data_IF_132829504787
#
_entry.id   IF_132829504787
#
_cell.length_a   1.000
_cell.length_b   1.000
_cell.length_c   1.000
_cell.angle_alpha   90.00
_cell.angle_beta   90.00
_cell.angle_gamma   90.00
#
_symmetry.space_group_name_H-M   'P 1'
#
loop_
_entity.id
_entity.type
_entity.pdbx_description
1 polymer ?
#
# COMPACT_ATOMS: atom_id res chain seq x y z
N UNK A 1 -18.70 -22.91 13.25
CA UNK A 1 -17.54 -23.08 12.34
C UNK A 1 -18.44 -23.23 11.31
N UNK A 2 -18.63 -22.13 10.64
CA UNK A 2 -18.85 -21.71 9.01
C UNK A 2 -18.05 -21.93 8.17
N UNK A 3 -17.67 -22.81 7.83
CA UNK A 3 -17.18 -22.71 6.64
C UNK A 3 -17.00 -21.70 5.26
N UNK A 4 -15.98 -20.68 5.77
CA UNK A 4 -15.74 -19.88 4.44
C UNK A 4 -14.77 -20.82 3.56
N UNK A 5 -15.55 -21.57 2.83
CA UNK A 5 -14.73 -22.26 1.37
C UNK A 5 -14.66 -20.65 0.54
N UNK A 6 -13.32 -20.22 0.68
CA UNK A 6 -13.29 -19.33 -0.37
C UNK A 6 -14.02 -19.71 -2.21
N UNK A 7 -14.88 -19.43 -2.22
CA UNK A 7 -15.29 -19.96 -3.87
C UNK A 7 -14.71 -18.53 -4.42
N UNK A 8 -14.22 -19.27 -5.58
CA UNK A 8 -13.67 -18.92 -6.74
C UNK A 8 -14.54 -17.68 -7.29
N UNK A 9 -14.87 -16.51 -6.78
CA UNK A 9 -15.82 -15.61 -7.08
C UNK A 9 -15.59 -14.67 -7.18
N UNK A 10 -14.76 -13.91 -6.07
CA UNK A 10 -15.11 -12.51 -5.68
C UNK A 10 -13.90 -11.73 -6.20
N UNK A 11 -14.62 -10.44 -7.20
CA UNK A 11 -13.51 -10.16 -7.62
C UNK A 11 -12.51 -9.12 -7.10
N UNK A 12 -11.52 -9.14 -7.17
CA UNK A 12 -10.13 -8.51 -6.59
C UNK A 12 -10.64 -7.19 -5.91
N UNK A 13 -9.90 -6.46 -4.87
CA UNK A 13 -10.44 -5.06 -4.80
C UNK A 13 -9.57 -4.22 -5.65
N UNK A 14 -10.18 -2.96 -6.14
CA UNK A 14 -10.01 -2.13 -7.10
C UNK A 14 -10.22 -0.76 -6.61
N UNK A 15 -9.42 0.26 -7.54
CA UNK A 15 -10.04 1.44 -7.21
C UNK A 15 -11.44 1.82 -7.18
N UNK A 16 -12.30 2.66 -5.87
CA UNK A 16 -13.05 2.92 -5.62
C UNK A 16 -13.77 2.01 -5.23
N UNK A 17 -13.33 0.80 -4.66
CA UNK A 17 -13.82 0.00 -3.87
C UNK A 17 -13.19 0.33 -2.43
N UNK A 18 -14.31 0.15 -1.23
CA UNK A 18 -14.04 0.12 0.38
C UNK A 18 -13.58 -1.05 0.71
N UNK A 19 -11.87 -0.79 1.47
CA UNK A 19 -11.27 -1.78 2.03
C UNK A 19 -12.30 -2.44 3.61
N UNK A 20 -12.32 -3.66 4.32
CA UNK A 20 -13.50 -4.02 5.19
C UNK A 20 -12.65 -3.67 6.00
N UNK A 21 -13.29 -2.85 7.25
CA UNK A 21 -12.18 -2.68 8.41
C UNK A 21 -12.38 -3.93 9.59
N UNK A 22 -12.48 -5.04 9.40
CA UNK A 22 -12.42 -5.88 10.10
C UNK A 22 -12.01 -6.77 10.10
N UNK A 23 -10.89 -6.67 9.26
CA UNK A 23 -9.60 -7.59 8.65
C UNK A 23 -8.69 -6.99 9.43
N UNK A 24 -8.15 -8.08 10.03
CA UNK A 24 -7.30 -7.97 11.48
C UNK A 24 -5.57 -8.78 10.72
N UNK A 25 -4.77 -8.56 10.96
CA UNK A 25 -3.41 -9.35 10.59
C UNK A 25 -2.45 -8.51 11.44
N UNK A 26 -1.34 -10.32 11.85
CA UNK A 26 -0.08 -9.22 12.49
C UNK A 26 0.47 -8.57 11.85
N UNK A 27 1.33 -7.72 12.53
CA UNK A 27 2.51 -6.54 11.91
C UNK A 27 3.58 -6.91 13.01
N UNK A 28 5.06 -6.74 12.52
CA UNK A 28 6.20 -6.36 13.01
C UNK A 28 6.49 -4.53 13.19
N UNK A 29 6.55 -4.22 14.06
CA UNK A 29 6.90 -2.86 14.49
C UNK A 29 7.81 -2.59 16.12
N UNK A 30 8.98 -1.80 15.65
CA UNK A 30 9.67 -1.20 16.34
C UNK A 30 9.92 -2.13 17.57
N UNK A 31 10.38 -3.63 16.95
CA UNK A 31 11.23 -4.83 17.73
C UNK A 31 9.90 -5.73 18.20
N UNK A 32 8.49 -5.14 18.24
CA UNK A 32 7.46 -6.19 18.74
C UNK A 32 6.53 -6.85 17.87
N UNK A 33 5.40 -7.50 18.16
CA UNK A 33 4.36 -8.15 17.02
C UNK A 33 3.32 -8.02 17.57
N UNK A 34 2.61 -7.14 17.03
CA UNK A 34 1.25 -7.01 17.94
C UNK A 34 0.18 -7.06 16.49
N UNK A 35 -1.30 -6.83 16.43
CA UNK A 35 -2.22 -6.61 15.70
C UNK A 35 -2.58 -5.11 15.17
N UNK A 36 -2.69 -5.17 14.00
CA UNK A 36 -3.34 -4.42 13.20
C UNK A 36 -4.66 -4.79 12.61
N UNK A 37 -5.57 -3.85 12.81
CA UNK A 37 -6.68 -3.57 11.90
C UNK A 37 -6.76 -2.49 10.55
N UNK A 38 -7.68 -2.70 9.36
CA UNK A 38 -8.12 -1.93 8.90
C UNK A 38 -9.01 -0.43 9.62
N UNK A 39 -9.43 -1.13 10.97
CA UNK A 39 -10.20 -0.14 11.38
C UNK A 39 -9.48 0.80 12.34
N UNK A 40 -8.23 0.59 12.70
CA UNK A 40 -6.94 1.15 13.11
C UNK A 40 -6.51 2.07 12.17
N UNK A 41 -6.45 2.31 11.07
CA UNK A 41 -6.20 2.58 9.94
C UNK A 41 -7.22 4.05 9.46
N UNK A 42 -8.31 3.47 9.58
CA UNK A 42 -9.34 4.90 9.53
C UNK A 42 -8.88 6.06 10.14
N UNK A 43 -9.53 7.06 9.29
CA UNK A 43 -8.85 8.23 9.74
C UNK A 43 -7.76 8.90 9.15
N UNK A 44 -6.96 7.69 8.40
CA UNK A 44 -5.69 8.30 7.73
C UNK A 44 -5.55 7.61 6.70
N UNK A 45 -4.94 8.62 5.52
CA UNK A 45 -4.38 7.95 4.45
C UNK A 45 -3.43 6.33 4.93
N UNK A 46 -3.67 5.43 3.55
CA UNK A 46 -3.19 4.41 4.38
C UNK A 46 -2.03 3.78 2.67
N UNK A 47 -1.16 3.57 2.67
CA UNK A 47 0.20 3.09 1.44
C UNK A 47 -0.05 1.86 1.93
N UNK A 48 -0.93 0.90 1.23
CA UNK A 48 -0.24 -0.69 1.41
C UNK A 48 0.71 -1.28 0.41
N UNK A 49 1.53 -1.40 0.58
CA UNK A 49 2.64 -1.97 -0.05
C UNK A 49 3.12 -3.50 0.16
N UNK A 50 2.63 -4.69 -1.03
CA UNK A 50 2.77 -5.12 -1.05
C UNK A 50 4.35 -5.61 -1.34
N UNK A 51 4.75 -7.08 -1.19
CA UNK A 51 5.91 -7.14 -1.79
C UNK A 51 6.22 -8.89 -1.81
N UNK A 52 7.00 -9.61 -2.63
CA UNK A 52 6.67 -10.94 -2.58
C UNK A 52 7.65 -11.81 -1.49
N UNK A 53 8.74 -11.60 -1.15
CA UNK A 53 9.13 -12.06 0.33
C UNK A 53 10.10 -11.46 0.94
N UNK A 54 10.18 -11.74 2.47
CA UNK A 54 11.66 -11.21 3.08
C UNK A 54 12.71 -11.98 2.35
N UNK A 55 14.11 -11.49 2.80
CA UNK A 55 15.66 -12.13 2.26
C UNK A 55 15.39 -12.17 0.97
N UNK A 56 14.87 -11.41 0.42
CA UNK A 56 15.28 -11.35 -1.26
C UNK A 56 16.04 -9.64 -2.01
N UNK A 57 15.78 -9.96 -3.00
CA UNK A 57 17.17 -8.97 -3.38
C UNK A 57 16.59 -7.40 -3.91
N UNK A 58 15.67 -7.47 -4.48
CA UNK A 58 15.08 -6.52 -4.79
C UNK A 58 13.95 -5.86 -3.65
N UNK A 59 13.15 -6.39 -3.10
CA UNK A 59 12.43 -5.90 -1.89
C UNK A 59 13.00 -5.13 -0.65
N UNK A 60 14.09 -5.34 -0.53
CA UNK A 60 14.82 -4.27 0.37
C UNK A 60 15.47 -2.92 -0.44
N UNK A 61 15.36 -2.81 -1.35
CA UNK A 61 15.85 -1.81 -1.87
C UNK A 61 14.57 -1.14 -1.93
N UNK A 62 13.32 -1.45 -2.07
CA UNK A 62 12.16 -0.50 -2.15
C UNK A 62 11.65 -0.57 -0.55
N UNK A 63 11.55 -1.30 0.35
CA UNK A 63 11.38 -1.13 1.85
C UNK A 63 12.24 0.02 2.21
N UNK A 64 13.99 -0.36 1.65
CA UNK A 64 14.27 0.82 2.56
C UNK A 64 14.29 2.40 1.86
N UNK A 65 14.03 2.45 0.38
CA UNK A 65 13.32 3.82 -0.04
C UNK A 65 12.77 4.08 0.57
N UNK A 66 11.09 3.33 0.70
CA UNK A 66 9.97 3.87 1.83
C UNK A 66 10.47 4.04 3.33
N UNK A 67 11.28 3.40 4.20
CA UNK A 67 11.49 4.19 4.87
C UNK A 67 12.09 5.46 5.27
N UNK A 68 12.96 5.63 4.22
CA UNK A 68 13.85 6.95 3.58
C UNK A 68 12.79 7.73 3.96
N UNK A 69 11.74 7.57 3.42
CA UNK A 69 10.39 8.66 3.01
C UNK A 69 9.43 8.64 3.81
N UNK A 70 9.48 7.74 4.78
CA UNK A 70 8.68 7.48 5.82
C UNK A 70 7.58 8.49 6.78
N UNK A 71 8.99 9.98 7.01
CA UNK A 71 8.64 10.89 7.38
C UNK A 71 7.86 11.93 6.63
N UNK A 72 8.33 11.94 5.42
CA UNK A 72 6.95 12.69 4.45
C UNK A 72 5.25 11.84 4.19
N UNK A 73 6.15 10.95 4.30
CA UNK A 73 4.39 10.03 4.39
C UNK A 73 3.69 10.51 5.25
N UNK A 74 4.11 10.55 7.01
CA UNK A 74 3.53 10.50 7.77
C UNK A 74 3.27 12.39 7.77
N UNK A 75 4.03 13.12 7.50
CA UNK A 75 3.68 14.29 7.52
C UNK A 75 2.72 14.64 6.28
N UNK A 76 2.01 13.95 5.53
CA UNK A 76 0.99 14.05 4.97
C UNK A 76 -0.26 13.41 5.70
N UNK A 77 0.02 12.79 6.79
CA UNK A 77 -1.06 12.40 7.63
C UNK A 77 -1.46 10.63 7.01
N UNK A 78 -0.08 10.18 6.28
CA UNK A 78 -0.62 8.58 5.74
C UNK A 78 0.41 7.54 6.73
N UNK A 79 -0.26 6.73 6.83
CA UNK A 79 0.67 5.30 7.44
C UNK A 79 1.00 4.87 6.38
N UNK A 80 2.49 4.10 6.17
CA UNK A 80 2.98 2.70 5.31
C UNK A 80 2.72 1.57 5.93
N UNK A 81 2.23 0.50 5.36
CA UNK A 81 1.64 -0.88 5.71
C UNK A 81 2.74 -1.67 4.65
N UNK A 82 3.96 -2.39 4.76
CA UNK A 82 4.26 -3.15 3.80
C UNK A 82 3.77 -4.55 4.29
N UNK A 83 3.69 -5.38 3.25
CA UNK A 83 2.68 -6.82 3.17
C UNK A 83 3.81 -8.16 2.56
N UNK A 84 4.00 -8.72 3.24
CA UNK A 84 4.77 -9.91 2.44
C UNK A 84 3.69 -11.15 2.86
N UNK A 85 4.13 -12.43 2.24
CA UNK A 85 3.06 -13.98 2.53
C UNK A 85 3.90 -14.39 4.18
N UNK A 86 5.14 -13.70 4.42
CA UNK A 86 6.06 -14.65 5.46
C UNK A 86 5.14 -14.31 7.07
N UNK A 87 6.08 -14.54 7.66
CA UNK A 87 5.37 -14.12 8.93
C UNK A 87 5.83 -13.06 10.07
N UNK A 88 5.07 -12.47 10.87
CA UNK A 88 5.89 -11.64 11.52
C UNK A 88 6.78 -11.85 12.23
N UNK A 89 7.56 -13.39 13.24
CA UNK A 89 8.25 -13.55 13.12
C UNK A 89 9.63 -13.82 11.75
N UNK A 90 9.63 -14.03 10.55
CA UNK A 90 10.31 -13.50 9.55
C UNK A 90 10.90 -12.22 9.07
N UNK A 91 10.10 -11.14 9.38
CA UNK A 91 9.93 -9.83 9.60
C UNK A 91 11.02 -9.09 10.55
N UNK A 92 10.80 -9.99 11.94
CA UNK A 92 11.45 -9.63 12.96
C UNK A 92 12.93 -10.26 12.90
N UNK A 93 13.23 -11.28 11.77
CA UNK A 93 14.44 -12.14 11.93
C UNK A 93 14.71 -11.35 10.75
N UNK A 94 14.64 -10.78 9.78
CA UNK A 94 15.02 -9.92 8.52
C UNK A 94 15.74 -8.35 8.85
N UNK A 95 14.64 -7.99 9.86
CA UNK A 95 15.15 -6.57 10.58
C UNK A 95 16.35 -6.59 11.51
N UNK A 96 16.13 -7.82 12.02
CA UNK A 96 17.86 -7.89 12.64
C UNK A 96 18.67 -8.13 12.22
N UNK A 97 19.07 -8.72 11.04
CA UNK A 97 19.76 -9.56 9.98
C UNK A 97 20.41 -8.13 8.97
N UNK A 98 19.14 -7.41 8.57
CA UNK A 98 19.56 -6.60 7.39
C UNK A 98 19.59 -5.49 7.95
N UNK A 99 20.87 -4.67 7.49
CA UNK A 99 21.13 -2.78 7.80
C UNK A 99 20.38 -2.03 7.15
N UNK A 100 19.77 -2.69 5.88
CA UNK A 100 18.66 -1.67 5.31
C UNK A 100 17.44 -1.86 5.86
N UNK A 101 16.58 -3.20 6.55
CA UNK A 101 15.54 -3.49 7.02
C UNK A 101 15.39 -2.63 8.16
N UNK A 102 16.64 -2.52 8.94
CA UNK A 102 16.23 -1.69 10.02
C UNK A 102 16.09 -0.42 10.32
N UNK A 103 16.14 0.40 9.12
CA UNK A 103 15.44 1.76 9.06
C UNK A 103 14.31 1.49 8.99
N UNK A 104 13.49 0.62 8.49
CA UNK A 104 12.02 0.18 8.46
C UNK A 104 11.21 0.52 9.93
N UNK A 105 10.74 1.80 10.40
CA UNK A 105 9.96 1.93 11.22
C UNK A 105 8.20 1.56 11.25
N UNK A 106 7.42 1.88 9.83
CA UNK A 106 6.12 1.25 9.81
C UNK A 106 6.01 -0.23 9.93
N UNK A 107 4.64 -0.38 10.36
CA UNK A 107 4.41 -1.57 10.32
C UNK A 107 4.80 -2.49 9.10
N UNK A 108 5.49 -3.58 9.40
CA UNK A 108 5.59 -5.18 8.38
C UNK A 108 3.99 -6.24 8.56
N UNK A 109 3.37 -6.30 7.78
CA UNK A 109 2.47 -7.25 7.82
C UNK A 109 2.60 -8.54 7.39
N UNK A 110 2.06 -9.24 8.22
CA UNK A 110 2.43 -10.92 8.34
C UNK A 110 0.83 -11.14 7.05
N UNK A 111 1.15 -12.23 6.24
CA UNK A 111 -0.20 -12.44 5.06
C UNK A 111 0.49 -13.94 5.19
N UNK A 112 0.86 -15.09 5.97
CA UNK A 112 0.99 -16.37 5.81
C UNK A 112 -0.36 -17.16 5.15
N UNK A 113 -1.35 -16.52 5.13
CA UNK A 113 -3.31 -16.95 4.94
C UNK A 113 -3.42 -16.36 3.97
N UNK A 114 -2.45 -15.86 3.01
CA UNK A 114 -2.91 -15.11 1.68
C UNK A 114 -4.08 -14.38 1.74
N UNK A 115 -4.67 -14.34 3.11
CA UNK A 115 -5.87 -13.41 2.75
C UNK A 115 -5.93 -12.26 2.55
N UNK A 116 -4.93 -11.00 2.69
CA UNK A 116 -4.77 -9.89 2.44
C UNK A 116 -4.33 -10.17 0.89
N UNK A 117 -3.52 -10.97 0.22
CA UNK A 117 -2.74 -11.26 -1.19
C UNK A 117 -3.90 -11.54 -2.42
N UNK A 118 -4.63 -11.90 -1.78
CA UNK A 118 -6.11 -12.65 -2.27
C UNK A 118 -7.11 -11.21 -2.71
N UNK A 119 -7.47 -10.65 -1.84
CA UNK A 119 -8.62 -9.92 -1.23
C UNK A 119 -8.07 -9.09 -2.83
N UNK A 120 -6.63 -8.26 -2.33
CA UNK A 120 -6.00 -7.34 -3.05
C UNK A 120 -5.56 -7.69 -4.05
N UNK A 121 -5.99 -8.52 -5.33
CA UNK A 121 -5.27 -9.57 -6.03
C UNK A 121 -4.18 -9.27 -6.53
N UNK A 122 -3.15 -9.30 -5.73
CA UNK A 122 -1.64 -9.57 -5.59
C UNK A 122 -1.28 -11.06 -5.65
N UNK A 123 -1.77 -12.21 -4.96
CA UNK A 123 -1.03 -13.21 -4.71
C UNK A 123 -0.50 -13.84 -6.57
N UNK A 124 0.39 -14.66 -6.20
CA UNK A 124 0.63 -15.67 -6.99
C UNK A 124 0.45 -17.05 -6.71
N UNK A 125 -0.78 -17.65 -6.64
CA UNK A 125 -1.35 -18.85 -6.21
C UNK A 125 0.03 -19.87 -6.46
N UNK A 126 0.27 -20.04 -7.39
CA UNK A 126 1.76 -21.30 -8.08
C UNK A 126 2.78 -20.86 -6.66
N UNK A 127 3.00 -19.84 -6.44
CA UNK A 127 4.48 -19.28 -5.74
C UNK A 127 3.66 -19.30 -4.03
N UNK A 128 2.65 -18.83 -4.08
CA UNK A 128 2.49 -18.65 -2.65
C UNK A 128 2.67 -17.15 -2.07
N UNK A 129 3.21 -16.62 -3.00
CA UNK A 129 4.29 -15.22 -2.39
C UNK A 129 2.75 -14.04 -3.24
N UNK A 130 3.42 -12.78 -2.82
CA UNK A 130 2.64 -11.78 -3.30
C UNK A 130 3.43 -10.74 -4.52
N UNK A 131 3.16 -10.48 -5.47
CA UNK A 131 3.39 -9.62 -7.02
C UNK A 131 3.36 -8.19 -5.48
N UNK A 132 4.72 -7.35 -6.23
CA UNK A 132 4.71 -6.18 -5.94
C UNK A 132 2.82 -4.99 -6.30
N UNK A 133 2.31 -5.04 -5.38
CA UNK A 133 1.40 -4.10 -5.31
C UNK A 133 1.62 -3.01 -4.61
N UNK A 134 0.63 -1.72 -4.61
CA UNK A 134 1.10 -0.55 -4.05
C UNK A 134 -0.60 -0.10 -4.24
N UNK A 135 -1.26 -0.08 -3.31
CA UNK A 135 -2.73 0.42 -2.95
C UNK A 135 -2.59 2.28 -1.78
N UNK A 136 -3.05 2.78 -2.64
CA UNK A 136 -3.27 4.20 -1.88
C UNK A 136 -4.88 4.36 -0.99
N UNK A 137 -4.85 4.28 -0.40
CA UNK A 137 -6.29 3.90 0.71
C UNK A 137 -6.46 5.55 1.27
N UNK A 138 -7.46 6.11 0.58
CA UNK A 138 -8.26 7.23 1.52
C UNK A 138 -8.73 7.20 2.91
N UNK A 139 -8.87 8.65 4.10
CA UNK A 139 -9.14 7.89 5.64
C UNK A 139 -10.46 7.42 5.58
N UNK A 140 -11.33 6.99 5.02
CA UNK A 140 -12.57 6.98 4.25
C UNK A 140 -12.50 4.98 4.35
N UNK A 141 -11.53 4.82 4.11
CA UNK A 141 -10.86 3.40 3.37
C UNK A 141 -11.53 2.93 2.45
N UNK A 142 -11.35 4.10 1.43
CA UNK A 142 -11.31 3.96 -0.10
C UNK A 142 -10.47 3.70 -0.77
N UNK A 143 -10.02 2.90 -1.61
CA UNK A 143 -8.91 2.78 -2.74
C UNK A 143 -8.48 3.88 -3.73
N UNK A 144 -8.18 4.42 -3.65
CA UNK A 144 -7.63 5.74 -4.76
C UNK A 144 -6.80 5.39 -5.75
N UNK A 145 -5.47 4.77 -5.99
CA UNK A 145 -4.71 4.38 -6.54
C UNK A 145 -4.75 3.11 -6.75
N UNK A 146 -3.69 2.16 -7.69
CA UNK A 146 -3.42 0.55 -7.35
C UNK A 146 -2.44 0.47 -8.59
N UNK A 147 -1.18 0.05 -8.27
CA UNK A 147 0.22 -0.37 -8.71
C UNK A 147 0.35 -1.56 -8.88
N UNK A 148 0.80 -2.44 -9.65
CA UNK A 148 1.21 -3.60 -9.75
C UNK A 148 2.47 -4.04 -10.99
N UNK A 149 3.40 -4.48 -10.07
CA UNK A 149 4.26 -4.54 -11.36
C UNK A 149 4.78 -6.13 -11.34
N UNK A 150 5.60 -6.35 -12.48
CA UNK A 150 6.23 -7.38 -12.31
C UNK A 150 7.22 -7.41 -11.35
N UNK A 151 7.73 -8.85 -10.79
CA UNK A 151 8.70 -9.27 -9.81
C UNK A 151 10.00 -8.66 -9.93
N UNK A 152 10.07 -8.92 -11.16
CA UNK A 152 11.50 -8.45 -11.48
C UNK A 152 11.73 -6.60 -11.85
N UNK A 153 10.60 -5.85 -11.31
CA UNK A 153 10.57 -4.57 -11.70
C UNK A 153 10.20 -4.02 -10.31
N UNK A 154 11.21 -3.32 -9.43
CA UNK A 154 11.22 -2.39 -8.15
C UNK A 154 10.04 -0.67 -8.58
N UNK A 155 9.77 -1.06 -7.80
CA UNK A 155 8.80 0.32 -7.25
C UNK A 155 9.83 1.68 -6.74
N UNK A 156 8.64 2.90 -7.46
CA UNK A 156 9.91 3.94 -6.66
C UNK A 156 8.79 4.78 -5.79
N UNK A 157 9.55 4.82 -4.60
CA UNK A 157 8.67 5.34 -3.26
C UNK A 157 7.95 6.66 -3.55
N UNK A 158 9.45 7.50 -4.14
CA UNK A 158 8.94 9.32 -4.92
C UNK A 158 7.90 9.32 -5.39
N UNK A 159 7.31 8.13 -6.42
CA UNK A 159 6.72 8.30 -7.38
C UNK A 159 5.19 7.53 -6.64
N UNK A 160 5.34 6.87 -5.60
CA UNK A 160 4.36 6.56 -4.49
C UNK A 160 4.11 7.72 -3.58
N UNK A 161 4.93 8.38 -3.25
CA UNK A 161 4.50 10.04 -2.41
C UNK A 161 3.89 10.93 -3.31
N UNK A 162 4.26 11.13 -4.91
CA UNK A 162 4.00 11.78 -5.58
C UNK A 162 2.23 11.49 -5.74
N UNK A 163 1.87 10.13 -5.74
CA UNK A 163 0.63 10.01 -6.29
C UNK A 163 -0.17 10.16 -4.85
N UNK A 164 0.29 9.41 -3.77
CA UNK A 164 -0.31 10.12 -2.37
C UNK A 164 -0.66 11.97 -2.53
N UNK A 165 0.05 12.69 -2.59
CA UNK A 165 -0.41 13.83 -2.81
C UNK A 165 -1.09 14.36 -3.36
N UNK A 166 -1.53 13.79 -5.29
CA UNK A 166 -2.34 14.01 -5.81
C UNK A 166 -3.49 13.23 -5.31
N UNK A 167 -3.71 12.44 -4.58
CA UNK A 167 -5.13 11.70 -4.18
C UNK A 167 -5.66 12.42 -3.59
N UNK A 168 -4.71 13.18 -2.00
CA UNK A 168 -4.88 13.86 -1.22
C UNK A 168 -5.53 15.14 -1.48
N UNK A 169 -4.74 16.43 -2.59
CA UNK A 169 -5.36 17.08 -3.17
C UNK A 169 -6.56 17.08 -3.51
N UNK A 170 -6.97 15.96 -4.17
CA UNK A 170 -8.09 15.63 -4.74
C UNK A 170 -9.62 15.31 -4.01
N UNK A 171 -9.41 14.97 -2.89
CA UNK A 171 -9.69 14.67 -1.69
C UNK A 171 -10.13 15.70 -1.09
N UNK A 172 -9.21 16.97 -1.00
CA UNK A 172 -9.35 18.39 -0.33
C UNK A 172 -9.82 19.26 -1.56
N UNK A 173 -10.23 18.77 -2.63
CA UNK A 173 -10.59 19.72 -3.78
C UNK A 173 -11.34 18.90 -4.81
N UNK A 174 -12.78 18.70 -4.77
CA UNK A 174 -13.81 17.91 -5.82
C UNK A 174 -13.71 18.49 -6.59
N UNK A 175 -14.01 19.78 -7.11
CA UNK A 175 -13.75 20.43 -8.69
C UNK A 175 -12.60 20.22 -9.22
N UNK A 176 -11.55 19.98 -8.84
CA UNK A 176 -9.97 19.72 -9.12
C UNK A 176 -9.72 18.58 -9.73
N UNK A 177 -8.87 18.53 -10.57
CA UNK A 177 -8.53 17.23 -11.26
C UNK A 177 -6.72 17.55 -11.41
N UNK A 178 -6.10 16.67 -11.74
CA UNK A 178 -5.03 16.62 -11.33
C UNK A 178 -4.09 16.06 -12.39
N UNK A 179 -3.73 16.81 -13.45
CA UNK A 179 -3.34 16.75 -14.62
C UNK A 179 -1.77 15.52 -14.75
N UNK A 180 -1.80 15.00 -15.65
CA UNK A 180 -0.75 13.72 -16.16
C UNK A 180 0.78 14.53 -15.33
N UNK A 181 1.05 13.38 -14.55
CA UNK A 181 2.72 14.05 -14.11
C UNK A 181 2.86 15.26 -13.02
N UNK A 182 1.12 15.50 -12.30
CA UNK A 182 1.31 16.49 -11.24
C UNK A 182 2.46 16.42 -9.85
N UNK A 183 2.69 17.08 -10.20
CA UNK A 183 3.27 17.70 -8.55
C UNK A 183 2.73 18.55 -7.56
N UNK A 184 3.18 18.41 -6.20
CA UNK A 184 2.61 19.89 -5.26
C UNK A 184 2.66 20.88 -5.91
N UNK A 185 2.39 21.70 -6.13
CA UNK A 185 2.09 23.69 -6.36
C UNK A 185 1.83 23.18 -7.76
N UNK A 186 2.07 22.40 -9.15
CA UNK A 186 1.50 22.68 -10.12
C UNK A 186 0.05 22.83 -10.37
N UNK A 187 -0.13 23.47 -11.56
CA UNK A 187 -1.43 23.68 -12.10
C UNK A 187 -2.61 23.06 -12.23
N UNK A 188 -4.08 22.86 -11.23
CA UNK A 188 -4.45 21.70 -11.73
C UNK A 188 -5.86 22.62 -12.74
N UNK A 189 -6.67 21.92 -13.20
CA UNK A 189 -7.86 21.78 -14.03
C UNK A 189 -9.10 21.69 -13.44
N UNK A 190 -10.08 22.72 -13.60
CA UNK A 190 -11.54 22.57 -13.35
C UNK A 190 -12.11 21.92 -14.37
N UNK A 191 -12.87 20.57 -14.36
CA UNK A 191 -13.28 20.06 -15.65
C UNK A 191 -14.42 20.62 -15.87
N UNK A 192 -14.57 21.38 -17.30
CA UNK A 192 -15.72 21.94 -17.54
C UNK A 192 -16.16 21.93 -19.22
N UNK A 193 -17.34 22.11 -20.18
CA UNK A 193 -17.56 21.79 -21.17
C UNK A 193 -16.62 22.75 -22.22
N UNK A 194 -16.05 23.96 -21.44
CA UNK A 194 -15.48 24.79 -22.01
C UNK A 194 -13.90 24.27 -22.71
N UNK A 195 -13.16 23.67 -21.70
CA UNK A 195 -12.48 22.69 -21.96
C UNK A 195 -12.18 21.75 -23.07
N UNK A 196 -12.91 21.47 -23.14
CA UNK A 196 -12.90 20.08 -24.23
C UNK A 196 -12.55 20.69 -25.69
N UNK A 197 -11.28 19.85 -25.97
CA UNK A 197 -10.66 20.01 -26.88
C UNK A 197 -9.30 21.58 -26.98
N UNK A 198 -9.56 21.83 -26.18
CA UNK A 198 -8.22 22.83 -25.78
C UNK A 198 -7.15 22.76 -24.85
N UNK A 199 -6.94 21.50 -24.80
CA UNK A 199 -6.12 20.98 -23.55
C UNK A 199 -5.46 19.76 -24.47
#
# INVERSE_FOLDING_TARGET
MEDYMFESGFAPLTVGDVVPEELTFSVFKDGDISELSFKDLRGKWTVLFFYPADFTFVCPTELGEMADLYDSFKELGAEVVSVSTDTAFVHKAWFDASETIKKVTYPMAADPAHVLSDLFGVLIEEEGLARRGTFIISPDGVIKTVEIHDDAIGRSGKETLRKLKAAKFVGEHPNNVCPAAWNEGDDTLSPGVDLVGKI
#
